data_IF_895468104211
#
_entry.id   IF_895468104211
#
_cell.length_a   1.000
_cell.length_b   1.000
_cell.length_c   1.000
_cell.angle_alpha   90.00
_cell.angle_beta   90.00
_cell.angle_gamma   90.00
#
_symmetry.space_group_name_H-M   'P 1'
#
loop_
_entity.id
_entity.type
_entity.pdbx_description
1 polymer ?
#
# COMPACT_ATOMS: atom_id res chain seq x y z
N UNK A 1 5.28 -10.49 -34.01
CA UNK A 1 4.93 -10.14 -32.80
C UNK A 1 4.54 -10.59 -31.73
N UNK A 2 3.35 -11.36 -31.40
CA UNK A 2 3.09 -12.51 -30.46
C UNK A 2 4.17 -13.04 -29.82
N UNK A 3 5.22 -13.43 -30.74
CA UNK A 3 6.22 -14.38 -30.70
C UNK A 3 7.45 -13.83 -29.58
N UNK A 4 7.45 -12.21 -30.15
CA UNK A 4 8.67 -11.29 -29.54
C UNK A 4 7.82 -11.23 -27.88
N UNK A 5 6.76 -10.91 -27.64
CA UNK A 5 5.72 -10.60 -26.28
C UNK A 5 5.89 -11.92 -24.93
N UNK A 6 5.76 -13.21 -25.89
CA UNK A 6 5.97 -14.48 -25.27
C UNK A 6 7.27 -14.59 -24.69
N UNK A 7 8.57 -14.38 -25.31
CA UNK A 7 9.64 -14.29 -24.99
C UNK A 7 10.11 -13.69 -24.00
N UNK A 8 9.29 -12.06 -24.13
CA UNK A 8 9.69 -11.35 -23.18
C UNK A 8 9.32 -11.56 -22.09
N UNK A 9 8.01 -12.11 -21.86
CA UNK A 9 7.51 -12.29 -20.95
C UNK A 9 8.34 -13.16 -20.09
N UNK A 10 8.54 -14.60 -20.82
CA UNK A 10 9.39 -15.83 -20.31
C UNK A 10 10.64 -15.41 -19.86
N UNK A 11 11.42 -14.32 -20.29
CA UNK A 11 12.85 -13.84 -19.71
C UNK A 11 12.89 -12.86 -18.56
N UNK A 12 11.42 -12.42 -18.24
CA UNK A 12 10.79 -11.46 -17.66
C UNK A 12 11.12 -12.51 -16.41
N UNK A 13 10.36 -13.39 -16.35
CA UNK A 13 9.96 -14.14 -15.63
C UNK A 13 10.95 -15.05 -14.90
N UNK A 14 11.82 -15.74 -16.29
CA UNK A 14 13.27 -16.31 -15.92
C UNK A 14 14.17 -15.57 -14.76
N UNK A 15 14.12 -14.19 -15.13
CA UNK A 15 15.41 -13.13 -14.64
C UNK A 15 14.79 -13.13 -13.09
N UNK A 16 13.67 -12.84 -12.51
CA UNK A 16 12.70 -12.33 -11.81
C UNK A 16 12.95 -13.83 -10.75
N UNK A 17 12.43 -14.98 -11.13
CA UNK A 17 12.94 -15.75 -10.43
C UNK A 17 14.15 -16.48 -9.88
N UNK A 18 15.40 -16.00 -10.85
CA UNK A 18 16.56 -16.03 -10.93
C UNK A 18 17.71 -14.94 -9.62
N UNK A 19 16.75 -14.14 -9.47
CA UNK A 19 17.16 -12.94 -8.47
C UNK A 19 16.08 -13.58 -7.05
N UNK A 20 15.08 -14.20 -7.12
CA UNK A 20 14.64 -14.38 -5.85
C UNK A 20 15.33 -15.65 -5.15
N UNK A 21 15.70 -16.63 -6.60
CA UNK A 21 16.80 -17.90 -5.94
C UNK A 21 18.09 -17.01 -5.32
N UNK A 22 18.66 -16.41 -5.83
CA UNK A 22 20.11 -15.56 -5.36
C UNK A 22 19.72 -14.70 -3.82
N UNK A 23 18.76 -14.55 -4.18
CA UNK A 23 18.41 -13.43 -2.77
C UNK A 23 18.11 -14.18 -1.89
N UNK A 24 17.16 -15.28 -2.01
CA UNK A 24 17.06 -16.16 -0.73
C UNK A 24 18.31 -17.22 -0.16
N UNK A 25 19.09 -17.24 -1.18
CA UNK A 25 20.82 -17.70 -0.54
C UNK A 25 21.52 -16.76 0.23
N UNK A 26 21.05 -15.28 0.23
CA UNK A 26 21.74 -14.54 1.15
C UNK A 26 20.75 -14.38 2.24
N UNK A 27 19.41 -15.30 2.69
CA UNK A 27 18.63 -14.76 4.00
C UNK A 27 17.99 -13.35 3.13
N UNK A 28 17.76 -13.11 2.06
CA UNK A 28 17.17 -11.93 1.33
C UNK A 28 15.82 -12.14 1.11
N UNK A 29 14.36 -11.49 1.40
CA UNK A 29 13.66 -11.59 0.66
C UNK A 29 13.32 -10.72 0.05
N UNK A 30 12.92 -11.04 -1.20
CA UNK A 30 12.21 -10.05 -2.93
C UNK A 30 10.91 -9.92 -2.41
N UNK A 31 10.27 -8.39 -2.18
CA UNK A 31 9.32 -7.64 -1.70
C UNK A 31 8.83 -7.34 -3.42
N UNK A 32 7.39 -7.25 -4.04
CA UNK A 32 6.44 -7.21 -4.87
C UNK A 32 5.75 -6.52 -4.00
N UNK A 33 5.04 -5.28 -4.64
CA UNK A 33 3.84 -4.58 -4.86
C UNK A 33 3.17 -5.08 -5.78
N UNK A 34 1.89 -5.38 -5.31
CA UNK A 34 0.42 -5.92 -6.16
C UNK A 34 -0.26 -4.20 -6.14
N UNK A 35 -0.68 -3.47 -7.14
CA UNK A 35 -1.12 -2.47 -7.74
C UNK A 35 -2.67 -2.93 -7.50
N UNK A 36 -3.14 -1.58 -6.92
CA UNK A 36 -4.70 -1.74 -6.86
C UNK A 36 -5.74 -2.11 -8.16
N UNK A 37 -5.47 -1.91 -9.84
CA UNK A 37 -5.82 -2.10 -10.32
C UNK A 37 -4.86 -2.15 -11.95
N UNK A 38 -5.91 -2.07 -12.64
CA UNK A 38 -5.35 -1.95 -14.05
C UNK A 38 -5.90 -0.87 -15.43
N UNK A 39 -4.84 -0.30 -16.38
CA UNK A 39 -5.37 0.32 -16.97
C UNK A 39 -6.88 0.16 -18.14
N UNK A 40 -8.02 0.64 -18.40
CA UNK A 40 -9.25 0.42 -18.57
C UNK A 40 -8.82 0.01 -20.49
N UNK A 41 -7.37 0.56 -20.83
CA UNK A 41 -7.06 0.59 -22.18
C UNK A 41 -5.85 -0.67 -22.32
N UNK A 42 -5.74 -1.47 -21.11
CA UNK A 42 -4.80 -2.46 -21.01
C UNK A 42 -5.22 -4.01 -21.47
N UNK A 43 -4.41 -4.77 -21.78
CA UNK A 43 -4.50 -6.35 -22.03
C UNK A 43 -5.93 -6.79 -21.19
N UNK A 44 -5.94 -6.65 -20.06
CA UNK A 44 -6.46 -7.39 -19.02
C UNK A 44 -8.06 -7.09 -19.22
N UNK A 45 -8.41 -6.09 -19.17
CA UNK A 45 -9.64 -5.29 -19.58
C UNK A 45 -10.26 -5.93 -21.35
N UNK A 46 -8.81 -5.32 -22.31
CA UNK A 46 -9.29 -6.03 -23.39
C UNK A 46 -9.69 -7.55 -23.64
N UNK A 47 -9.09 -8.45 -22.73
CA UNK A 47 -9.26 -9.75 -23.44
C UNK A 47 -10.27 -10.51 -22.54
N UNK A 48 -10.44 -9.49 -21.29
CA UNK A 48 -11.57 -10.06 -20.13
C UNK A 48 -12.64 -8.90 -19.97
N UNK A 49 -13.23 -8.60 -21.17
CA UNK A 49 -14.47 -7.72 -21.22
C UNK A 49 -15.60 -7.55 -20.29
N UNK A 50 -16.03 -8.55 -20.18
CA UNK A 50 -17.20 -9.30 -19.07
C UNK A 50 -16.90 -9.40 -17.35
N UNK A 51 -15.55 -8.97 -17.39
CA UNK A 51 -15.10 -9.05 -15.91
C UNK A 51 -14.81 -7.67 -15.10
N UNK A 52 -14.41 -6.95 -16.23
CA UNK A 52 -14.76 -5.34 -15.56
C UNK A 52 -15.56 -4.42 -16.12
N UNK A 53 -15.79 -3.39 -15.11
CA UNK A 53 -16.63 -2.24 -14.94
C UNK A 53 -16.16 -1.24 -16.12
N UNK A 54 -17.15 -1.34 -17.66
CA UNK A 54 -16.82 -0.53 -18.32
C UNK A 54 -17.67 1.25 -17.98
N UNK A 55 -16.93 1.93 -18.26
CA UNK A 55 -17.58 3.16 -17.97
C UNK A 55 -17.18 3.84 -16.63
N UNK A 56 -16.62 3.38 -15.73
CA UNK A 56 -16.41 3.40 -14.40
C UNK A 56 -14.80 3.32 -13.97
N UNK A 57 -14.51 4.16 -13.27
CA UNK A 57 -12.97 4.82 -12.93
C UNK A 57 -12.89 4.43 -11.65
N UNK A 58 -12.41 3.84 -10.75
CA UNK A 58 -11.31 3.46 -9.54
C UNK A 58 -10.81 4.77 -8.60
N UNK A 59 -11.59 5.24 -7.50
CA UNK A 59 -10.59 6.26 -7.22
C UNK A 59 -10.54 6.53 -5.64
N UNK A 60 -11.03 7.42 -4.89
CA UNK A 60 -11.08 7.37 -2.89
C UNK A 60 -11.66 8.88 -2.85
N UNK A 61 -12.55 9.05 -2.47
CA UNK A 61 -13.54 10.37 -1.81
C UNK A 61 -12.25 11.13 -1.59
N UNK A 62 -13.54 12.89 -1.52
CA UNK A 62 -12.72 13.80 -0.59
C UNK A 62 -12.17 13.67 0.98
N UNK A 63 -11.39 13.72 0.76
CA UNK A 63 -10.08 13.52 2.17
C UNK A 63 -9.71 14.81 2.77
N UNK A 64 -8.85 14.87 4.08
CA UNK A 64 -8.22 15.82 4.24
C UNK A 64 -6.83 15.92 3.75
N UNK A 65 -6.36 15.36 3.21
CA UNK A 65 -5.05 15.02 2.29
C UNK A 65 -5.45 15.62 0.70
N UNK A 66 -6.37 14.76 -0.11
CA UNK A 66 -7.02 15.80 -1.13
C UNK A 66 -8.93 15.75 -0.84
N UNK A 67 -8.76 17.07 -0.62
CA UNK A 67 -10.50 17.62 -0.27
C UNK A 67 -10.89 17.27 -2.07
N UNK A 68 -10.43 17.63 -2.68
CA UNK A 68 -11.25 16.93 -4.16
C UNK A 68 -11.63 15.38 -4.63
N UNK A 69 -11.26 14.76 -3.72
CA UNK A 69 -11.19 13.21 -4.05
C UNK A 69 -9.98 12.77 -4.98
N UNK A 70 -9.96 11.36 -5.48
CA UNK A 70 -8.88 11.37 -6.47
C UNK A 70 -9.43 10.30 -7.78
N UNK A 71 -8.90 10.37 -8.60
CA UNK A 71 -9.21 9.38 -9.71
C UNK A 71 -8.16 8.91 -10.05
N UNK A 72 -8.09 7.45 -10.03
CA UNK A 72 -6.65 6.58 -10.27
C UNK A 72 -6.81 5.67 -12.06
N UNK A 73 -7.96 6.15 -12.50
CA UNK A 73 -8.18 5.95 -13.52
C UNK A 73 -8.42 4.15 -13.94
N UNK A 74 -8.04 3.44 -12.57
CA UNK A 74 -8.18 2.06 -13.19
C UNK A 74 -9.84 1.76 -13.40
N UNK A 75 -10.14 0.35 -14.32
CA UNK A 75 -11.31 -0.15 -14.35
C UNK A 75 -11.40 -1.20 -13.73
N UNK A 76 -12.65 -1.10 -12.57
CA UNK A 76 -13.04 -1.77 -11.50
C UNK A 76 -13.36 -3.46 -11.65
N UNK A 77 -12.70 -4.31 -10.98
CA UNK A 77 -13.03 -6.16 -11.32
C UNK A 77 -14.51 -5.84 -10.64
N UNK A 78 -15.75 -6.31 -12.04
CA UNK A 78 -16.94 -6.33 -11.12
C UNK A 78 -16.97 -7.89 -10.60
N UNK A 79 -17.66 -7.57 -9.04
CA UNK A 79 -17.33 -8.23 -7.76
C UNK A 79 -18.74 -9.94 -8.62
N UNK A 80 -19.48 -9.77 -8.77
CA UNK A 80 -20.39 -10.76 -9.23
C UNK A 80 -19.97 -11.45 -10.24
N UNK A 81 -19.43 -11.02 -11.59
CA UNK A 81 -18.43 -10.82 -12.78
C UNK A 81 -17.14 -12.16 -11.73
N UNK A 82 -16.25 -11.35 -10.85
CA UNK A 82 -14.98 -12.37 -10.58
C UNK A 82 -15.78 -13.64 -9.72
N UNK A 83 -17.05 -13.60 -9.02
CA UNK A 83 -17.46 -14.78 -8.33
C UNK A 83 -17.90 -15.49 -9.26
N UNK A 84 -18.85 -15.11 -10.18
CA UNK A 84 -19.09 -16.22 -11.17
C UNK A 84 -17.75 -16.71 -12.03
N UNK A 85 -16.55 -16.55 -12.21
CA UNK A 85 -15.81 -17.45 -12.91
C UNK A 85 -14.85 -17.73 -11.72
N UNK A 86 -15.50 -18.12 -10.34
CA UNK A 86 -14.64 -18.61 -9.01
C UNK A 86 -13.65 -17.84 -8.67
N UNK A 87 -13.33 -16.51 -8.92
CA UNK A 87 -12.32 -15.91 -8.55
C UNK A 87 -11.52 -15.50 -9.34
N UNK A 88 -11.04 -16.73 -10.51
CA UNK A 88 -9.64 -17.17 -10.91
C UNK A 88 -8.80 -16.34 -11.83
N UNK A 89 -9.33 -15.15 -12.09
CA UNK A 89 -8.50 -13.84 -12.52
C UNK A 89 -7.76 -13.36 -11.25
N UNK A 90 -8.53 -13.20 -10.34
CA UNK A 90 -8.01 -12.88 -9.15
C UNK A 90 -6.75 -13.64 -8.40
N UNK A 91 -7.15 -15.18 -8.57
CA UNK A 91 -6.15 -16.24 -7.88
C UNK A 91 -4.84 -16.19 -8.97
N UNK A 92 -5.23 -15.89 -10.07
CA UNK A 92 -3.83 -15.79 -11.37
C UNK A 92 -3.22 -15.00 -11.32
N UNK A 93 -3.58 -13.55 -11.15
CA UNK A 93 -2.10 -12.12 -10.83
C UNK A 93 -1.55 -12.46 -8.96
N UNK A 94 -1.95 -13.05 -7.83
CA UNK A 94 -1.71 -13.81 -7.01
C UNK A 94 -0.72 -14.32 -6.82
N UNK A 95 -1.20 -15.84 -7.39
CA UNK A 95 -0.22 -16.49 -7.97
C UNK A 95 0.94 -16.61 -8.44
N UNK A 96 0.48 -15.62 -9.45
CA UNK A 96 2.01 -14.92 -10.38
C UNK A 96 3.17 -14.46 -9.42
N UNK A 97 2.44 -13.43 -8.92
CA UNK A 97 3.50 -12.42 -8.34
C UNK A 97 4.10 -12.88 -6.97
N UNK A 98 3.23 -13.76 -5.90
CA UNK A 98 3.83 -14.64 -4.99
C UNK A 98 4.52 -15.22 -5.48
N UNK A 99 4.51 -15.97 -6.64
CA UNK A 99 5.47 -16.90 -7.29
C UNK A 99 6.77 -16.45 -7.22
N UNK A 100 6.65 -15.14 -7.72
CA UNK A 100 8.05 -14.33 -7.94
C UNK A 100 8.56 -13.35 -6.73
N UNK A 101 8.15 -13.85 -5.62
CA UNK A 101 8.19 -12.85 -4.31
C UNK A 101 8.27 -13.78 -3.40
N UNK A 102 8.92 -13.40 -2.19
CA UNK A 102 9.17 -13.80 -0.14
C UNK A 102 8.20 -12.84 0.14
N UNK A 103 7.82 -12.17 -0.25
CA UNK A 103 6.82 -10.73 0.17
C UNK A 103 5.74 -9.95 -0.56
N UNK A 104 4.44 -9.93 -0.66
CA UNK A 104 4.06 -9.16 -1.74
C UNK A 104 3.10 -8.31 -0.74
N UNK A 105 3.27 -7.09 -1.36
CA UNK A 105 2.13 -6.19 -0.70
C UNK A 105 1.75 -5.75 -1.74
N UNK A 106 0.10 -5.86 -1.13
CA UNK A 106 -1.27 -5.45 -1.64
C UNK A 106 -1.52 -4.20 -1.49
N UNK A 107 -1.75 -3.17 -2.45
CA UNK A 107 -1.88 -2.09 -2.34
C UNK A 107 -3.28 -1.72 -2.06
N UNK A 108 -3.52 -0.69 -1.73
CA UNK A 108 -5.07 -0.20 -0.48
C UNK A 108 -6.03 -1.40 -0.33
N UNK A 109 -5.31 -2.49 0.43
CA UNK A 109 -6.44 -3.71 0.79
C UNK A 109 -7.65 -3.64 0.81
N UNK A 110 -8.28 -2.66 1.17
CA UNK A 110 -9.28 -1.91 1.68
C UNK A 110 -10.06 -2.04 0.38
N UNK A 111 -9.68 -2.14 -0.43
CA UNK A 111 -10.32 -2.60 -2.12
C UNK A 111 -11.18 -4.00 -2.18
N UNK A 112 -10.76 -5.01 -1.35
CA UNK A 112 -10.91 -6.28 -1.31
C UNK A 112 -12.49 -6.21 -0.18
N UNK A 113 -12.69 -5.47 0.49
CA UNK A 113 -14.09 -5.41 1.20
C UNK A 113 -15.14 -4.19 0.25
N UNK A 114 -14.23 -2.78 0.06
CA UNK A 114 -14.95 -1.97 -0.46
C UNK A 114 -13.95 -1.12 -2.17
N UNK A 115 -14.96 -0.38 -3.03
CA UNK A 115 -13.65 0.09 -3.77
C UNK A 115 -14.59 1.09 -4.08
N UNK A 116 -14.32 2.28 -4.23
CA UNK A 116 -14.93 3.71 -4.59
C UNK A 116 -15.05 4.12 -6.17
N UNK A 117 -16.61 3.59 -6.26
CA UNK A 117 -16.17 4.03 -7.85
C UNK A 117 -16.63 5.11 -8.24
N UNK A 118 -16.20 5.68 -9.65
CA UNK A 118 -16.81 7.13 -9.73
C UNK A 118 -17.05 6.55 -11.59
N UNK A 119 -18.54 7.24 -11.82
CA UNK A 119 -18.82 6.64 -13.27
C UNK A 119 -18.42 7.76 -14.01
N UNK A 120 -18.13 7.30 -14.98
CA UNK A 120 -17.22 8.07 -16.14
C UNK A 120 -18.36 9.45 -16.43
N UNK A 121 -18.11 10.56 -16.56
CA UNK A 121 -18.33 12.18 -16.76
C UNK A 121 -19.37 12.90 -15.88
N UNK A 122 -18.94 11.91 -14.64
CA UNK A 122 -19.04 12.48 -12.99
C UNK A 122 -18.05 13.26 -12.09
N UNK A 123 -18.02 13.79 -11.44
CA UNK A 123 -16.97 14.98 -10.26
C UNK A 123 -16.77 13.57 -9.08
N UNK A 124 -15.39 13.69 -9.38
CA UNK A 124 -14.65 13.12 -8.21
C UNK A 124 -15.70 12.61 -6.92
N UNK A 125 -16.54 13.54 -6.09
CA UNK A 125 -17.59 13.46 -5.21
C UNK A 125 -18.63 12.87 -5.44
N UNK A 126 -18.82 12.57 -6.86
CA UNK A 126 -20.22 11.85 -7.14
C UNK A 126 -20.02 10.35 -6.94
N UNK A 127 -18.95 9.85 -6.91
CA UNK A 127 -18.85 8.02 -6.56
C UNK A 127 -19.40 7.71 -5.39
N UNK A 128 -19.08 6.56 -5.55
CA UNK A 128 -19.86 6.02 -4.22
C UNK A 128 -18.70 4.10 -3.95
N UNK A 129 -18.96 4.06 -2.81
CA UNK A 129 -18.67 2.01 -2.45
C UNK A 129 -19.15 1.10 -3.27
N UNK A 130 -18.64 0.70 -3.70
CA UNK A 130 -19.12 -0.82 -4.32
C UNK A 130 -18.54 -1.72 -3.21
N UNK A 131 -19.27 -2.69 -2.61
CA UNK A 131 -18.80 -3.43 -1.77
C UNK A 131 -18.55 -5.18 -2.21
N UNK A 132 -17.29 -5.65 -1.71
CA UNK A 132 -16.56 -6.78 -2.92
C UNK A 132 -16.82 -7.88 -1.16
N UNK A 133 -16.57 -9.02 -2.13
CA UNK A 133 -16.57 -10.23 -1.31
C UNK A 133 -15.68 -10.84 -0.45
N UNK A 134 -15.23 -9.60 0.42
CA UNK A 134 -13.88 -9.81 1.42
C UNK A 134 -13.17 -11.18 1.55
N UNK A 135 -14.35 -11.69 2.58
CA UNK A 135 -13.85 -13.44 2.74
C UNK A 135 -13.39 -14.04 1.57
N UNK A 136 -14.10 -14.20 0.65
CA UNK A 136 -13.17 -14.95 -0.65
C UNK A 136 -12.53 -14.68 -0.93
N UNK A 137 -12.32 -12.92 -1.18
CA UNK A 137 -10.91 -12.58 -1.73
C UNK A 137 -9.79 -12.81 -1.30
N UNK A 138 -10.13 -12.65 0.50
CA UNK A 138 -9.16 -12.92 1.35
C UNK A 138 -8.46 -14.63 1.61
N UNK A 139 -9.30 -15.57 1.37
CA UNK A 139 -9.46 -16.88 1.33
C UNK A 139 -8.69 -17.04 0.05
N UNK A 140 -8.80 -16.44 -1.26
CA UNK A 140 -8.18 -16.65 -2.63
C UNK A 140 -6.70 -16.12 -2.23
N UNK A 141 -6.42 -15.06 -1.60
CA UNK A 141 -4.98 -14.76 -1.29
C UNK A 141 -3.92 -15.35 -0.43
N UNK A 142 -4.93 -15.69 1.03
CA UNK A 142 -3.99 -16.99 1.83
C UNK A 142 -3.66 -18.03 1.31
N UNK A 143 -4.88 -18.66 0.33
CA UNK A 143 -4.22 -19.96 -0.27
C UNK A 143 -3.28 -19.73 -1.19
N UNK A 144 -3.17 -18.58 -2.30
CA UNK A 144 -2.51 -18.58 -3.00
C UNK A 144 -0.90 -18.44 -2.30
N UNK A 145 -1.02 -17.17 -1.25
CA UNK A 145 0.09 -17.28 -0.28
C UNK A 145 0.82 -18.39 0.36
N UNK A 146 0.51 -18.89 0.84
CA UNK A 146 0.72 -20.20 1.38
C UNK A 146 1.07 -21.07 0.37
N UNK A 147 0.68 -21.62 -1.16
CA UNK A 147 0.98 -22.49 -1.91
C UNK A 147 2.36 -21.74 -2.86
N UNK A 148 2.67 -20.11 -2.39
CA UNK A 148 3.71 -19.84 -3.04
C UNK A 148 5.14 -19.96 -1.91
N UNK A 149 4.22 -19.51 -0.71
CA UNK A 149 5.75 -19.65 0.46
C UNK A 149 5.59 -17.99 0.27
N UNK A 150 4.64 -17.28 0.30
CA UNK A 150 5.08 -15.30 0.53
C UNK A 150 4.09 -15.00 0.91
N UNK A 151 4.69 -14.27 2.23
CA UNK A 151 4.36 -13.55 2.73
C UNK A 151 3.34 -11.91 2.48
N UNK A 152 2.41 -11.93 3.40
CA UNK A 152 1.38 -10.63 2.67
C UNK A 152 1.37 -9.66 3.89
N UNK A 153 1.60 -8.18 3.10
CA UNK A 153 1.79 -7.11 3.83
C UNK A 153 0.61 -6.43 2.76
N UNK A 154 -0.77 -6.04 4.11
CA UNK A 154 -1.77 -5.27 3.38
C UNK A 154 -1.59 -3.86 3.82
N UNK A 155 -1.35 -3.30 2.33
CA UNK A 155 -1.77 -1.41 3.00
C UNK A 155 -2.77 -1.41 3.27
N UNK A 156 -2.98 -1.14 4.85
CA UNK A 156 -4.25 -0.49 5.42
C UNK A 156 -3.99 1.11 5.75
N UNK A 157 -3.69 1.89 5.24
CA UNK A 157 -3.50 3.52 5.09
C UNK A 157 -4.75 4.30 5.00
N UNK A 158 -4.85 5.58 5.40
CA UNK A 158 -5.97 6.44 5.10
C UNK A 158 -7.81 6.21 6.01
N UNK A 159 -8.51 6.02 4.86
CA UNK A 159 -9.62 5.46 5.74
C UNK A 159 -10.31 4.18 5.43
N UNK A 160 -9.49 3.85 6.80
CA UNK A 160 -9.32 2.26 6.75
C UNK A 160 -11.02 1.83 7.32
N UNK A 161 -11.83 0.76 6.37
CA UNK A 161 -12.78 0.07 7.01
C UNK A 161 -12.64 -0.78 8.34
N UNK A 162 -13.13 -0.39 9.62
CA UNK A 162 -13.11 -1.65 10.94
C UNK A 162 -13.23 -2.88 10.07
N UNK A 163 -13.55 -2.96 9.57
CA UNK A 163 -13.34 -4.98 9.04
C UNK A 163 -12.23 -5.18 9.02
N UNK A 164 -11.35 -4.16 8.44
CA UNK A 164 -9.90 -4.40 7.87
C UNK A 164 -8.88 -4.90 9.03
N UNK A 165 -9.33 -3.93 10.07
CA UNK A 165 -8.84 -4.60 11.43
C UNK A 165 -8.97 -5.55 12.07
N UNK A 166 -10.28 -6.12 11.94
CA UNK A 166 -10.32 -7.84 12.11
C UNK A 166 -9.80 -8.83 11.29
N UNK A 167 -9.83 -8.71 9.86
CA UNK A 167 -9.31 -9.45 8.88
C UNK A 167 -7.85 -9.58 8.76
N UNK A 168 -6.72 -8.22 8.87
CA UNK A 168 -5.63 -8.85 8.71
C UNK A 168 -5.07 -9.48 10.16
N UNK A 169 -5.66 -9.92 10.92
CA UNK A 169 -4.55 -10.12 12.51
C UNK A 169 -5.42 -11.62 12.26
N UNK A 170 -6.26 -12.27 10.99
CA UNK A 170 -7.28 -13.39 11.36
C UNK A 170 -6.71 -14.26 10.22
N UNK A 171 -6.41 -13.35 9.14
CA UNK A 171 -5.61 -13.99 7.82
C UNK A 171 -4.35 -13.92 8.05
N UNK A 172 -3.70 -13.95 9.34
CA UNK A 172 -2.44 -13.63 9.21
C UNK A 172 -1.44 -12.71 8.32
N UNK A 173 -1.84 -11.74 8.06
CA UNK A 173 -1.47 -10.14 6.87
C UNK A 173 -0.72 -9.55 7.88
N UNK A 174 0.03 -9.07 7.24
CA UNK A 174 1.04 -7.62 7.96
C UNK A 174 -0.03 -6.33 7.83
N UNK A 175 -0.13 -6.09 8.81
CA UNK A 175 -0.87 -4.36 8.31
C UNK A 175 0.56 -3.52 8.03
N UNK A 176 0.39 -2.26 7.80
CA UNK A 176 1.51 -0.84 8.07
C UNK A 176 1.52 0.27 8.54
N UNK A 177 2.59 0.05 9.59
CA UNK A 177 2.78 1.23 10.15
C UNK A 177 3.78 2.38 9.82
N UNK A 178 3.33 3.74 10.05
CA UNK A 178 3.96 4.55 8.78
C UNK A 178 4.21 5.70 10.23
N UNK A 179 5.16 5.67 10.31
CA UNK A 179 5.95 6.83 11.77
C UNK A 179 5.06 8.81 11.31
N UNK A 180 5.40 8.67 9.80
CA UNK A 180 4.83 10.11 9.85
C UNK A 180 3.23 10.43 9.87
N UNK A 181 2.76 9.38 9.37
CA UNK A 181 1.37 9.36 9.93
C UNK A 181 1.07 9.04 11.53
N UNK A 182 1.55 8.24 12.20
CA UNK A 182 1.27 7.90 13.68
C UNK A 182 1.60 9.27 14.37
N UNK A 183 2.92 9.59 13.85
CA UNK A 183 2.99 11.01 14.86
C UNK A 183 1.79 12.03 14.76
N UNK A 184 1.17 12.10 12.82
CA UNK A 184 0.19 13.12 13.11
C UNK A 184 -1.32 12.64 13.74
N UNK A 185 -1.41 11.34 13.66
CA UNK A 185 -2.90 11.32 14.28
C UNK A 185 -2.77 10.61 15.50
N UNK A 186 -1.68 10.23 16.45
CA UNK A 186 -1.69 9.62 17.72
C UNK A 186 -0.98 10.88 18.78
N UNK A 187 -1.13 11.19 19.62
CA UNK A 187 -0.43 12.64 19.97
C UNK A 187 0.19 11.56 20.91
N UNK A 188 0.04 10.39 21.53
CA UNK A 188 1.40 9.64 22.23
C UNK A 188 2.45 9.27 21.21
N UNK A 189 2.20 8.67 20.10
CA UNK A 189 2.79 7.80 18.82
C UNK A 189 3.31 6.48 19.54
N UNK A 190 2.18 5.88 19.62
CA UNK A 190 2.58 4.53 19.78
C UNK A 190 3.70 3.61 19.36
N UNK A 191 4.11 2.79 19.56
CA UNK A 191 4.88 1.98 18.74
C UNK A 191 4.09 1.02 17.59
N UNK A 192 5.02 0.57 16.59
CA UNK A 192 3.95 -0.45 16.14
C UNK A 192 3.60 -2.02 16.55
N UNK A 193 3.09 -2.69 16.19
CA UNK A 193 2.97 -3.90 17.00
C UNK A 193 3.76 -5.24 16.47
N UNK A 194 3.65 -6.40 16.62
CA UNK A 194 4.24 -6.99 15.69
C UNK A 194 3.09 -8.02 15.03
N UNK A 195 1.93 -7.03 14.94
CA UNK A 195 1.04 -7.20 13.45
C UNK A 195 1.20 -6.52 12.31
N UNK A 196 2.09 -5.04 12.25
CA UNK A 196 2.70 -4.35 11.34
C UNK A 196 4.08 -4.72 11.04
N UNK A 197 4.18 -3.88 9.57
CA UNK A 197 5.47 -3.61 8.87
C UNK A 197 5.56 -2.33 9.33
N UNK A 198 6.78 -1.97 10.17
CA UNK A 198 7.41 -0.45 10.37
C UNK A 198 7.87 -0.06 9.08
N UNK A 199 7.46 1.33 8.87
CA UNK A 199 8.10 2.31 7.77
C UNK A 199 8.37 3.42 8.57
N UNK A 200 9.19 4.38 7.73
CA UNK A 200 9.49 5.65 8.04
C UNK A 200 8.27 6.66 7.27
N UNK A 201 8.65 6.23 6.22
CA UNK A 201 7.23 6.95 5.62
C UNK A 201 7.22 6.02 3.81
N UNK A 202 6.37 6.21 2.87
CA UNK A 202 5.93 5.22 1.83
C UNK A 202 6.54 6.37 0.63
N UNK A 203 6.26 5.54 -0.69
CA UNK A 203 6.32 6.52 -1.75
C UNK A 203 5.77 7.61 -2.22
N UNK A 204 4.76 7.82 -1.48
CA UNK A 204 3.26 8.83 -1.91
C UNK A 204 3.21 9.90 -0.45
N UNK A 205 4.96 9.71 -0.11
CA UNK A 205 4.88 10.46 1.30
C UNK A 205 6.25 11.01 1.15
N UNK A 206 6.99 12.27 1.09
CA UNK A 206 7.36 13.04 1.43
C UNK A 206 8.80 12.56 2.09
N UNK A 207 10.36 12.48 1.68
CA UNK A 207 11.05 12.11 2.37
C UNK A 207 11.07 12.34 4.04
N UNK A 208 11.52 11.38 4.77
CA UNK A 208 11.56 12.19 6.17
C UNK A 208 12.16 13.90 6.26
N UNK A 209 13.41 13.99 5.71
CA UNK A 209 13.98 15.06 5.29
C UNK A 209 13.05 15.95 5.12
N UNK A 210 12.01 16.07 3.92
CA UNK A 210 11.45 16.80 3.44
C UNK A 210 9.75 16.61 4.27
N UNK A 211 9.30 16.29 4.82
CA UNK A 211 8.40 16.54 5.94
C UNK A 211 8.83 16.60 6.85
N UNK A 212 10.29 16.90 7.97
CA UNK A 212 10.18 17.54 8.64
C UNK A 212 10.78 19.51 8.12
N UNK A 213 10.74 19.43 6.91
CA UNK A 213 11.04 20.55 6.63
C UNK A 213 9.84 21.43 5.72
N UNK A 214 8.82 20.36 5.84
CA UNK A 214 7.54 21.12 4.96
C UNK A 214 7.69 21.20 3.66
N UNK A 215 8.52 20.61 2.77
CA UNK A 215 8.86 21.35 1.32
C UNK A 215 7.78 20.81 0.22
N UNK A 216 7.17 19.60 0.63
CA UNK A 216 6.26 18.99 -0.38
C UNK A 216 4.70 19.83 -0.19
N UNK A 217 4.56 20.98 0.92
CA UNK A 217 3.68 21.96 1.40
C UNK A 217 3.32 22.75 0.25
N UNK A 218 4.47 23.60 -0.57
CA UNK A 218 4.66 24.88 -1.42
C UNK A 218 4.32 24.22 -2.72
N UNK A 219 5.04 22.95 -2.67
CA UNK A 219 4.46 21.96 -4.23
C UNK A 219 3.96 21.59 -4.44
N UNK A 220 2.47 20.87 -3.31
CA UNK A 220 1.21 20.66 -3.61
C UNK A 220 0.22 22.28 -3.50
N UNK A 221 1.05 23.11 -3.17
CA UNK A 221 0.13 24.75 -3.66
C UNK A 221 0.22 24.99 -5.10
N UNK A 222 1.63 24.58 -5.55
CA UNK A 222 1.76 24.77 -6.94
C UNK A 222 1.17 23.82 -8.14
N UNK A 223 0.84 22.75 -7.27
CA UNK A 223 0.38 21.72 -8.20
C UNK A 223 -0.86 21.35 -8.13
N UNK A 224 -2.13 22.13 -7.60
CA UNK A 224 -3.30 22.43 -7.05
C UNK A 224 -3.51 21.29 -6.46
N UNK A 225 -2.85 20.66 -4.98
CA UNK A 225 -3.32 19.29 -4.37
C UNK A 225 -3.56 19.99 -3.22
N UNK A 226 -3.36 21.30 -3.14
CA UNK A 226 -3.64 21.63 -1.74
C UNK A 226 -3.90 23.18 -1.75
N UNK A 227 -5.06 23.84 -1.63
CA UNK A 227 -5.63 24.64 -1.24
C UNK A 227 -4.63 26.07 -0.87
N UNK A 228 -4.35 26.90 -1.48
CA UNK A 228 -3.51 27.97 -0.93
C UNK A 228 -3.91 28.37 0.63
N UNK A 229 -4.92 28.36 1.13
CA UNK A 229 -5.72 28.74 2.09
C UNK A 229 -5.76 28.31 3.51
N UNK A 230 -5.40 26.70 2.95
CA UNK A 230 -4.96 25.60 3.59
C UNK A 230 -3.64 25.57 3.77
N UNK A 231 -2.70 25.86 3.47
CA UNK A 231 -1.18 25.45 3.42
C UNK A 231 -0.61 26.14 4.98
N UNK A 232 -1.23 27.56 5.45
CA UNK A 232 -0.88 27.33 6.87
C UNK A 232 -1.16 26.22 7.92
N UNK A 233 -2.60 26.07 7.58
CA UNK A 233 -2.97 24.71 8.76
C UNK A 233 -2.45 23.52 8.58
N UNK A 234 -1.95 23.21 7.38
CA UNK A 234 -0.83 22.03 6.85
C UNK A 234 0.63 22.30 7.69
N UNK A 235 0.89 23.44 7.35
CA UNK A 235 2.10 23.55 8.43
C UNK A 235 2.33 23.75 9.49
N UNK A 236 0.57 24.41 9.94
CA UNK A 236 0.57 24.02 11.76
C UNK A 236 1.16 22.53 12.72
N UNK A 237 -0.24 21.59 11.51
CA UNK A 237 -0.37 20.47 11.73
C UNK A 237 0.62 19.39 11.73
N UNK A 238 1.37 19.80 10.36
CA UNK A 238 2.93 18.87 10.30
C UNK A 238 3.53 18.81 11.72
N UNK A 239 3.92 20.68 12.21
CA UNK A 239 5.11 21.03 13.05
C UNK A 239 4.28 20.48 14.45
N UNK A 240 3.06 20.32 14.67
CA UNK A 240 2.93 19.42 15.62
C UNK A 240 3.11 17.83 16.00
N UNK A 241 2.87 17.34 14.82
CA UNK A 241 3.32 16.08 14.33
C UNK A 241 5.00 15.69 14.74
N UNK A 242 6.22 16.31 13.95
CA UNK A 242 7.12 16.42 14.05
C UNK A 242 7.57 16.99 15.93
N UNK A 243 7.07 17.84 16.16
CA UNK A 243 7.12 17.51 17.70
C UNK A 243 7.15 16.58 18.74
N UNK A 244 5.86 16.32 18.23
CA UNK A 244 5.50 14.95 19.19
C UNK A 244 6.29 13.85 19.03
N UNK A 245 6.63 13.44 18.09
CA UNK A 245 7.84 12.51 17.44
C UNK A 245 9.35 12.72 17.65
N UNK A 246 9.66 14.67 17.77
CA UNK A 246 10.57 15.02 18.29
C UNK A 246 10.75 14.05 20.08
N UNK A 247 9.47 14.76 20.50
CA UNK A 247 9.19 14.49 22.29
C UNK A 247 9.34 12.68 22.41
N UNK A 248 9.02 11.97 21.83
CA UNK A 248 8.48 10.60 21.63
C UNK A 248 10.18 10.10 21.60
N UNK A 249 10.89 10.55 20.84
CA UNK A 249 12.53 10.09 20.49
C UNK A 249 13.66 10.55 21.23
N UNK A 250 13.19 11.72 22.18
CA UNK A 250 14.10 12.59 23.28
C UNK A 250 14.84 13.29 21.91
N UNK A 251 14.92 13.66 20.63
CA UNK A 251 15.83 13.80 20.06
C UNK A 251 15.41 15.02 19.25
N UNK A 252 16.11 16.60 18.66
CA UNK A 252 15.72 17.71 18.26
C UNK A 252 15.01 17.38 16.72
N UNK A 253 14.62 18.13 16.52
CA UNK A 253 13.97 18.27 14.65
C UNK A 253 15.00 19.12 14.32
N UNK A 254 15.62 19.73 14.66
CA UNK A 254 16.90 20.75 14.16
C UNK A 254 18.04 19.73 13.64
N UNK A 255 17.89 18.69 13.88
CA UNK A 255 19.05 17.69 13.96
C UNK A 255 18.42 16.70 12.78
N UNK A 256 18.39 17.07 12.02
CA UNK A 256 16.99 15.60 10.90
C UNK A 256 17.73 14.23 10.86
N UNK A 257 19.03 14.43 10.88
CA UNK A 257 19.56 13.02 10.54
C UNK A 257 19.84 11.89 12.10
N UNK A 258 20.35 12.52 13.26
CA UNK A 258 20.07 11.83 14.27
C UNK A 258 18.69 11.71 14.79
N UNK A 259 17.61 12.95 14.55
CA UNK A 259 16.35 12.40 14.85
C UNK A 259 15.72 11.07 14.09
N UNK A 260 16.35 10.94 12.92
CA UNK A 260 16.06 9.71 11.65
C UNK A 260 17.08 8.48 11.77
N UNK A 261 17.81 8.21 12.46
CA UNK A 261 18.52 7.66 13.29
C UNK A 261 18.00 7.00 14.56
N UNK A 262 18.09 7.62 15.57
CA UNK A 262 16.89 7.18 16.73
C UNK A 262 15.86 6.85 16.29
N UNK A 263 14.90 7.69 15.22
CA UNK A 263 13.35 6.51 14.84
C UNK A 263 13.80 5.15 14.38
N UNK A 264 14.83 5.11 13.29
CA UNK A 264 15.23 3.80 12.80
C UNK A 264 15.38 2.77 13.97
N UNK A 265 15.95 3.36 15.04
CA UNK A 265 16.94 2.43 16.07
C UNK A 265 15.75 2.16 17.16
N UNK A 266 14.61 2.98 17.11
CA UNK A 266 13.04 3.07 17.84
C UNK A 266 12.32 2.05 16.91
N UNK A 267 12.27 2.12 15.71
CA UNK A 267 11.43 1.37 15.25
C UNK A 267 12.34 -0.37 15.27
N UNK A 268 13.70 -0.31 14.77
CA UNK A 268 14.64 -1.60 15.35
C UNK A 268 14.21 -2.06 16.20
N UNK A 269 14.53 -1.59 17.50
CA UNK A 269 13.30 -2.31 19.14
C UNK A 269 12.28 -2.88 19.16
N UNK A 270 11.00 -2.62 18.10
CA UNK A 270 9.85 -3.08 18.37
C UNK A 270 9.73 -4.69 17.83
N UNK A 271 8.31 -4.93 18.14
CA UNK A 271 8.36 -6.41 17.72
C UNK A 271 7.94 -6.51 16.74
N UNK A 272 7.81 -5.40 15.57
CA UNK A 272 7.52 -5.66 14.02
C UNK A 272 8.58 -6.17 12.98
N UNK A 273 8.38 -6.54 12.05
CA UNK A 273 9.83 -7.04 11.03
C UNK A 273 9.38 -5.86 10.17
N UNK A 274 10.70 -4.94 10.27
CA UNK A 274 11.95 -3.74 9.42
C UNK A 274 11.70 -4.48 8.04
N UNK A 275 11.29 -4.09 6.83
CA UNK A 275 11.82 -4.10 5.63
C UNK A 275 13.18 -3.79 5.24
N UNK A 276 14.30 -4.32 4.90
CA UNK A 276 15.47 -4.26 5.10
C UNK A 276 16.49 -4.52 5.95
N UNK A 277 15.93 -4.75 7.16
CA UNK A 277 17.23 -5.22 8.30
C UNK A 277 17.57 -6.97 8.35
N UNK A 278 18.85 -7.31 8.10
CA UNK A 278 18.99 -8.48 8.66
C UNK A 278 18.62 -9.06 10.22
N UNK A 279 17.24 -9.71 10.35
CA UNK A 279 17.24 -10.26 11.74
C UNK A 279 18.29 -11.03 11.80
N UNK A 280 19.39 -11.27 12.67
CA UNK A 280 20.26 -12.30 12.88
C UNK A 280 19.96 -12.86 14.40
N UNK A 281 18.84 -12.40 14.83
CA UNK A 281 18.73 -12.92 16.50
C UNK A 281 17.06 -12.89 16.92
N UNK A 282 16.22 -12.85 16.06
CA UNK A 282 14.41 -12.99 16.67
C UNK A 282 14.35 -14.08 15.56
N UNK A 283 14.48 -15.48 15.67
CA UNK A 283 13.55 -16.10 14.74
C UNK A 283 11.72 -16.35 14.83
N UNK A 284 11.66 -15.34 14.79
CA UNK A 284 10.24 -15.31 14.04
C UNK A 284 10.29 -15.20 12.65
N UNK A 285 10.66 -16.21 12.44
CA UNK A 285 10.90 -17.13 10.95
C UNK A 285 12.08 -16.72 10.19
#
# INVERSE_FOLDING_TARGET
MERFHLVAQTLVRRQLHDLKKRLEHEGIRLGLDLAVGVHPDGYDPWSRQTLFGDGMSVGAPPDRGFPSGQDWGFSPVLPEASRREGHRYVAAFIAHQAGLAGVLRVDHIMAWTRLYWIPHGFGLHEGTYVSYPAEELFAVLTLESNRNRCEVVGENLGTVPPEINEALPRHRIWGMYVAQFQAADDPKVAPPTAADVALVNTHDTPTFAGWLAGTDIAERVRYGLLAEQAAPSVRKERSRATRRLSRRLARTVEEPRALLAELLEWLGRSDSPLPGTRSSERAIW
#
